data_IF_610632164802
#
_entry.id   IF_610632164802
#
_cell.length_a   1.000
_cell.length_b   1.000
_cell.length_c   1.000
_cell.angle_alpha   90.00
_cell.angle_beta   90.00
_cell.angle_gamma   90.00
#
_symmetry.space_group_name_H-M   'P 1'
#
loop_
_entity.id
_entity.type
_entity.pdbx_description
1 polymer ?
#
# COMPACT_ATOMS: atom_id res chain seq x y z
N UNK A 1 -56.06 -49.88 -51.68
CA UNK A 1 -54.49 -49.90 -51.94
C UNK A 1 -54.16 -48.83 -51.91
N UNK A 2 -53.92 -48.34 -50.33
CA UNK A 2 -53.14 -46.75 -49.35
C UNK A 2 -51.84 -47.11 -49.48
N UNK A 3 -50.94 -46.40 -50.04
CA UNK A 3 -49.51 -46.53 -49.43
C UNK A 3 -49.31 -45.37 -48.29
N UNK A 4 -49.22 -45.31 -46.93
CA UNK A 4 -48.74 -45.10 -46.22
C UNK A 4 -47.32 -44.66 -46.75
N UNK A 5 -46.64 -43.70 -46.78
CA UNK A 5 -45.43 -43.04 -46.45
C UNK A 5 -44.59 -42.57 -45.20
N UNK A 6 -43.99 -43.10 -44.91
CA UNK A 6 -43.16 -43.02 -43.09
C UNK A 6 -42.37 -41.46 -43.53
N UNK A 7 -42.48 -40.71 -43.17
CA UNK A 7 -41.85 -38.99 -42.90
C UNK A 7 -41.29 -38.99 -41.53
N UNK A 8 -39.64 -39.67 -41.86
CA UNK A 8 -38.47 -39.38 -40.69
C UNK A 8 -38.39 -38.38 -40.27
N UNK A 9 -38.39 -38.08 -39.27
CA UNK A 9 -37.97 -36.45 -38.43
C UNK A 9 -36.81 -37.11 -37.89
N UNK A 10 -35.69 -36.45 -38.32
CA UNK A 10 -34.19 -36.47 -37.74
C UNK A 10 -34.07 -35.32 -36.70
N UNK A 11 -34.24 -35.35 -35.11
CA UNK A 11 -33.77 -34.55 -34.42
C UNK A 11 -32.57 -34.36 -34.24
N UNK A 12 -32.15 -33.06 -34.56
CA UNK A 12 -30.84 -33.08 -34.40
C UNK A 12 -30.74 -32.38 -33.10
N UNK A 13 -30.39 -33.09 -31.92
CA UNK A 13 -29.97 -32.18 -30.66
C UNK A 13 -28.65 -31.38 -30.53
N UNK A 14 -28.31 -30.44 -31.06
CA UNK A 14 -27.69 -29.34 -31.10
C UNK A 14 -27.33 -29.32 -29.58
N UNK A 15 -26.17 -30.00 -29.28
CA UNK A 15 -25.39 -29.56 -27.97
C UNK A 15 -24.31 -28.29 -28.24
N UNK A 16 -25.52 -27.95 -27.07
CA UNK A 16 -24.32 -26.32 -26.97
C UNK A 16 -23.46 -26.26 -25.61
N UNK A 17 -22.02 -26.81 -26.07
CA UNK A 17 -21.33 -26.94 -24.87
C UNK A 17 -20.75 -25.33 -25.09
N UNK A 18 -21.10 -24.68 -23.67
CA UNK A 18 -21.43 -23.99 -22.74
C UNK A 18 -19.49 -23.77 -22.15
N UNK A 19 -18.59 -23.40 -23.18
CA UNK A 19 -17.74 -23.97 -22.49
C UNK A 19 -17.48 -22.25 -21.23
N UNK A 20 -17.73 -23.04 -20.11
CA UNK A 20 -16.91 -21.79 -18.85
C UNK A 20 -15.47 -21.80 -19.12
N UNK A 21 -15.02 -20.80 -19.56
CA UNK A 21 -13.46 -20.39 -19.73
C UNK A 21 -13.18 -20.16 -18.24
N UNK A 22 -13.07 -20.71 -17.41
CA UNK A 22 -12.23 -20.41 -16.24
C UNK A 22 -11.64 -19.31 -15.88
N UNK A 23 -11.67 -17.64 -16.05
CA UNK A 23 -11.13 -17.34 -16.02
C UNK A 23 -9.69 -17.27 -14.98
N UNK A 24 -8.80 -17.26 -15.63
CA UNK A 24 -7.51 -17.63 -14.52
C UNK A 24 -7.60 -16.42 -13.61
N UNK A 25 -7.57 -16.63 -12.31
CA UNK A 25 -7.06 -15.60 -11.04
C UNK A 25 -6.41 -14.67 -11.45
N UNK A 26 -6.45 -13.44 -11.50
CA UNK A 26 -4.86 -12.72 -11.58
C UNK A 26 -4.66 -11.98 -10.46
N UNK A 27 -3.41 -12.66 -10.60
CA UNK A 27 -2.22 -12.65 -9.73
C UNK A 27 -1.66 -11.43 -9.82
N UNK A 28 -1.95 -10.48 -8.51
CA UNK A 28 -1.74 -9.74 -8.03
C UNK A 28 -0.21 -9.33 -7.13
N UNK A 29 0.52 -8.42 -7.34
CA UNK A 29 1.69 -8.13 -6.32
C UNK A 29 2.15 -6.66 -5.62
N UNK A 30 2.67 -6.27 -4.69
CA UNK A 30 2.58 -5.30 -4.35
C UNK A 30 2.93 -3.69 -4.85
N UNK A 31 3.78 -4.24 -5.71
CA UNK A 31 4.77 -3.00 -6.19
C UNK A 31 4.58 -3.01 -7.99
N UNK A 32 4.94 -2.03 -8.45
CA UNK A 32 5.00 -1.76 -9.85
C UNK A 32 6.33 -0.99 -10.29
N UNK A 33 6.55 -1.81 -11.10
CA UNK A 33 8.09 -1.06 -11.74
C UNK A 33 7.76 -0.01 -12.33
N UNK A 34 8.08 1.39 -12.35
CA UNK A 34 7.14 1.83 -14.00
C UNK A 34 8.71 2.34 -14.42
N UNK A 35 9.84 2.35 -14.07
CA UNK A 35 11.11 2.50 -15.16
C UNK A 35 12.48 2.27 -14.46
N UNK A 36 13.52 1.92 -15.24
CA UNK A 36 15.03 2.54 -14.58
C UNK A 36 15.59 2.61 -15.90
N UNK A 37 16.73 3.36 -15.17
CA UNK A 37 17.85 3.57 -16.08
C UNK A 37 18.76 4.92 -15.78
N UNK A 38 20.02 4.98 -16.40
CA UNK A 38 20.89 6.03 -15.66
C UNK A 38 20.13 7.54 -15.19
N UNK A 39 20.53 7.77 -14.53
CA UNK A 39 20.30 9.25 -13.86
C UNK A 39 20.74 9.80 -12.85
N UNK A 40 20.22 10.80 -12.25
CA UNK A 40 19.89 11.48 -11.10
C UNK A 40 19.07 11.41 -10.15
N UNK A 41 18.96 11.29 -8.94
CA UNK A 41 17.80 11.16 -8.09
C UNK A 41 17.01 12.25 -8.13
N UNK A 42 17.19 13.46 -7.82
CA UNK A 42 16.73 14.78 -7.83
C UNK A 42 16.01 14.99 -9.28
N UNK A 43 16.72 14.93 -9.99
CA UNK A 43 15.80 15.12 -11.39
C UNK A 43 15.04 14.34 -11.95
N UNK A 44 15.47 12.85 -11.50
CA UNK A 44 14.10 11.90 -12.09
C UNK A 44 12.87 12.27 -10.56
N UNK A 45 13.26 12.63 -9.47
CA UNK A 45 12.12 12.84 -8.59
C UNK A 45 11.28 14.22 -9.52
N UNK A 46 12.11 15.48 -9.52
CA UNK A 46 11.00 16.34 -10.07
C UNK A 46 10.33 15.58 -11.35
N UNK A 47 11.00 15.14 -12.60
CA UNK A 47 10.23 14.31 -13.82
C UNK A 47 8.93 13.70 -13.48
N UNK A 48 8.67 12.91 -11.99
CA UNK A 48 7.96 11.93 -11.88
C UNK A 48 6.82 12.86 -11.03
N UNK A 49 7.29 14.33 -10.49
CA UNK A 49 6.42 14.55 -9.73
C UNK A 49 5.43 15.25 -10.20
N UNK A 50 6.11 16.37 -11.65
CA UNK A 50 5.22 16.81 -12.74
C UNK A 50 4.93 16.43 -13.96
N UNK A 51 4.71 14.52 -14.20
CA UNK A 51 4.00 13.84 -14.85
C UNK A 51 2.84 13.25 -13.92
N UNK A 52 3.26 13.15 -12.46
CA UNK A 52 1.53 12.92 -11.29
C UNK A 52 1.11 14.09 -11.14
N UNK A 53 1.51 15.33 -11.28
CA UNK A 53 0.35 16.50 -11.15
C UNK A 53 -0.28 16.54 -12.87
N UNK A 54 0.69 16.60 -13.91
CA UNK A 54 0.13 16.35 -14.74
C UNK A 54 -1.03 15.30 -15.24
N UNK A 55 -0.66 14.12 -14.55
CA UNK A 55 -2.05 13.14 -14.63
C UNK A 55 -3.32 13.39 -13.65
N UNK A 56 -3.06 14.61 -12.69
CA UNK A 56 -4.45 15.00 -12.40
C UNK A 56 -3.86 14.72 -10.36
N UNK A 57 -3.10 13.75 -10.47
CA UNK A 57 -2.80 13.76 -8.76
C UNK A 57 -2.06 14.60 -7.98
N UNK A 58 -2.94 15.06 -6.82
CA UNK A 58 -1.81 15.98 -5.85
C UNK A 58 -1.07 15.31 -5.23
N UNK A 59 0.12 15.87 -5.15
CA UNK A 59 0.98 15.31 -4.18
C UNK A 59 0.68 16.39 -2.87
N UNK A 60 0.94 15.19 -1.97
CA UNK A 60 0.87 15.40 -0.22
C UNK A 60 1.69 15.75 0.60
N UNK A 61 2.63 15.18 0.19
CA UNK A 61 4.10 14.91 1.20
C UNK A 61 4.91 14.24 -0.01
N UNK A 62 6.19 14.39 0.78
CA UNK A 62 7.76 14.27 -0.15
C UNK A 62 8.77 13.55 1.42
N UNK A 63 8.75 12.10 1.06
CA UNK A 63 9.60 11.38 2.17
C UNK A 63 10.81 10.62 1.76
N UNK A 64 12.35 11.50 2.36
CA UNK A 64 13.49 10.89 2.26
C UNK A 64 13.86 10.71 3.47
N UNK A 65 13.60 8.59 3.22
CA UNK A 65 13.97 8.07 4.74
C UNK A 65 15.44 7.74 4.68
N UNK A 66 15.79 7.61 3.86
CA UNK A 66 17.59 7.28 3.35
C UNK A 66 18.41 7.92 2.41
N UNK A 67 19.26 8.24 2.41
CA UNK A 67 20.32 8.25 1.23
C UNK A 67 20.25 7.70 -0.17
N UNK A 68 19.75 7.87 -0.78
CA UNK A 68 19.22 7.54 -2.59
C UNK A 68 17.90 7.36 -2.91
N UNK A 69 17.05 7.28 -1.83
CA UNK A 69 15.70 7.00 -1.91
C UNK A 69 14.34 8.50 -1.64
N UNK A 70 13.83 8.57 -2.29
CA UNK A 70 12.83 9.53 -2.28
C UNK A 70 11.28 9.01 -2.70
N UNK A 71 10.47 10.03 -1.62
CA UNK A 71 9.41 8.87 -2.35
C UNK A 71 8.40 10.13 -2.58
N UNK A 72 7.49 10.17 -2.86
CA UNK A 72 6.18 11.36 -3.88
C UNK A 72 4.85 10.36 -3.43
N UNK A 73 4.45 11.12 -2.26
CA UNK A 73 2.83 10.66 -2.02
C UNK A 73 1.79 11.29 -2.56
N UNK A 74 1.30 10.87 -3.14
CA UNK A 74 0.09 11.26 -4.01
C UNK A 74 -1.50 10.75 -3.56
N UNK A 75 -2.38 11.88 -3.79
CA UNK A 75 -3.58 10.69 -4.08
C UNK A 75 -4.99 11.98 -5.00
N UNK A 76 -5.63 11.43 -5.02
CA UNK A 76 -6.99 12.30 -6.07
C UNK A 76 -8.19 12.25 -5.80
N UNK A 77 -8.95 12.54 -6.67
CA UNK A 77 -10.61 12.18 -6.10
C UNK A 77 -11.28 11.03 -6.13
N UNK A 78 -10.28 10.00 -6.47
CA UNK A 78 -11.01 8.84 -7.13
C UNK A 78 -10.47 8.26 -5.94
N UNK A 79 -9.20 8.13 -5.38
CA UNK A 79 -8.73 7.35 -4.21
C UNK A 79 -9.43 8.26 -3.20
N UNK A 80 -9.48 9.32 -2.86
CA UNK A 80 -10.52 10.31 -1.36
C UNK A 80 -11.96 9.23 -1.69
N UNK A 81 -12.84 9.11 -2.72
CA UNK A 81 -13.82 8.52 -2.93
C UNK A 81 -14.19 7.23 -2.33
N UNK A 82 -13.02 6.60 -3.28
CA UNK A 82 -13.00 5.39 -2.49
C UNK A 82 -12.84 4.75 -0.97
N UNK A 83 -11.54 5.63 -0.57
CA UNK A 83 -11.58 6.07 0.88
C UNK A 83 -13.14 5.99 2.14
N UNK A 84 -13.64 7.18 1.07
CA UNK A 84 -14.92 7.47 2.13
C UNK A 84 -16.03 6.36 2.33
N UNK A 85 -15.94 5.82 1.00
CA UNK A 85 -16.77 4.10 0.73
C UNK A 85 -16.35 2.87 1.99
N UNK A 86 -15.28 2.90 2.36
CA UNK A 86 -14.10 1.62 2.67
C UNK A 86 -14.45 2.14 4.20
N UNK A 87 -14.57 1.57 5.43
CA UNK A 87 -13.82 0.67 6.38
C UNK A 87 -12.16 1.29 6.49
N UNK A 88 -11.69 2.16 7.25
CA UNK A 88 -10.56 2.43 7.53
C UNK A 88 -10.04 2.83 6.17
N UNK A 89 -11.13 3.34 5.44
CA UNK A 89 -10.63 3.38 3.94
C UNK A 89 -9.42 4.88 3.49
N UNK A 90 -8.97 5.59 4.42
CA UNK A 90 -7.96 6.48 4.94
C UNK A 90 -6.51 5.66 4.73
N UNK A 91 -6.44 4.06 5.16
CA UNK A 91 -5.21 3.86 4.29
C UNK A 91 -4.50 3.74 3.33
N UNK A 92 -5.77 3.53 2.62
CA UNK A 92 -5.84 4.03 0.78
C UNK A 92 -6.11 4.81 0.36
N UNK A 93 -6.22 6.12 0.73
CA UNK A 93 -6.39 7.52 0.43
C UNK A 93 -5.37 7.75 -0.30
N UNK A 94 -4.27 7.18 -0.51
CA UNK A 94 -2.87 7.69 -0.95
C UNK A 94 -2.31 6.52 -1.86
N UNK A 95 -1.67 7.24 -2.85
CA UNK A 95 -0.22 6.22 -3.54
C UNK A 95 0.99 6.53 -3.41
N UNK A 96 1.95 5.50 -3.34
CA UNK A 96 3.01 5.96 -2.50
C UNK A 96 4.15 5.72 -4.20
N UNK A 97 5.06 6.99 -4.96
CA UNK A 97 5.72 6.18 -5.83
C UNK A 97 6.95 6.91 -5.13
N UNK A 98 7.94 5.46 -5.78
CA UNK A 98 9.51 5.53 -4.98
C UNK A 98 10.41 5.75 -6.35
N UNK A 99 11.00 7.10 -5.75
CA UNK A 99 12.81 7.17 -6.75
C UNK A 99 13.65 6.55 -6.00
N UNK A 100 14.12 5.21 -6.10
CA UNK A 100 15.45 4.95 -5.47
C UNK A 100 16.70 4.36 -6.52
N UNK A 101 18.07 4.92 -6.07
CA UNK A 101 19.47 4.73 -6.57
C UNK A 101 19.52 3.12 -6.10
N UNK A 102 19.63 2.42 -6.79
CA UNK A 102 19.80 1.11 -7.38
C UNK A 102 21.10 0.54 -7.89
N UNK A 103 22.20 0.84 -7.50
CA UNK A 103 23.84 0.62 -8.18
C UNK A 103 23.90 1.93 -8.77
N UNK A 104 24.03 1.98 -10.47
CA UNK A 104 24.18 2.52 -11.42
C UNK A 104 23.07 3.09 -12.23
N UNK A 105 21.18 2.15 -11.60
CA UNK A 105 20.61 2.81 -12.14
C UNK A 105 19.46 3.76 -10.65
N UNK A 106 18.49 4.58 -11.31
CA UNK A 106 17.50 4.89 -10.76
C UNK A 106 16.28 4.19 -11.15
N UNK A 107 15.26 3.67 -10.12
CA UNK A 107 14.57 2.83 -10.32
C UNK A 107 13.16 4.03 -9.91
N UNK A 108 12.05 3.97 -10.43
CA UNK A 108 10.76 4.58 -10.36
C UNK A 108 9.85 3.31 -9.77
N UNK A 109 9.37 3.17 -8.80
CA UNK A 109 8.53 2.03 -8.58
C UNK A 109 6.91 3.30 -8.12
N UNK A 110 5.77 2.58 -7.88
CA UNK A 110 4.54 2.34 -6.92
C UNK A 110 4.12 1.52 -6.57
N UNK A 111 3.42 1.81 -5.10
CA UNK A 111 2.48 0.58 -5.04
C UNK A 111 1.43 0.46 -6.16
N UNK A 112 1.25 -0.88 -6.04
CA UNK A 112 -0.10 -1.64 -7.41
C UNK A 112 -1.48 -1.09 -6.37
N UNK A 113 -2.09 0.17 -7.34
CA UNK A 113 -3.45 0.43 -5.99
C UNK A 113 -4.42 -0.74 -6.17
N UNK A 114 -4.67 -1.86 -7.33
CA UNK A 114 -5.00 -3.02 -7.08
C UNK A 114 -4.95 -3.68 -5.90
N UNK A 115 -3.75 -4.23 -6.26
CA UNK A 115 -3.19 -5.13 -5.17
C UNK A 115 -4.03 -4.42 -3.47
N UNK A 116 -3.08 -2.90 -3.28
CA UNK A 116 -3.63 -2.74 -2.45
C UNK A 116 -5.03 -2.26 -1.84
N UNK A 117 -6.07 -1.57 -2.82
CA UNK A 117 -7.05 -2.07 -2.50
C UNK A 117 -7.97 -3.24 -2.13
N UNK A 118 -7.68 -4.43 -2.48
CA UNK A 118 -7.90 -5.84 -2.27
C UNK A 118 -6.83 -5.59 -0.37
N UNK A 119 -5.75 -5.85 -0.68
CA UNK A 119 -5.51 -6.07 1.08
C UNK A 119 -6.08 -5.07 2.41
N UNK A 120 -6.52 -3.51 1.91
CA UNK A 120 -7.13 -2.69 2.33
C UNK A 120 -8.86 -2.73 2.84
N UNK A 121 -9.12 -3.98 1.56
CA UNK A 121 -10.11 -4.11 1.72
C UNK A 121 -11.00 -3.34 1.30
N UNK A 122 -10.94 -2.57 0.42
CA UNK A 122 -11.55 -1.37 -0.22
C UNK A 122 -12.99 -1.22 -1.03
N UNK A 123 -13.90 -0.76 -0.80
CA UNK A 123 -14.85 -0.86 -1.60
C UNK A 123 -14.35 -1.20 -3.27
N UNK A 124 -13.98 -0.24 -4.04
CA UNK A 124 -13.47 -0.08 -4.98
C UNK A 124 -12.41 -0.89 -5.85
N UNK A 125 -12.15 -0.90 -6.79
CA UNK A 125 -10.56 -1.70 -7.03
C UNK A 125 -9.68 -0.86 -7.36
N UNK A 126 -9.48 0.42 -7.70
CA UNK A 126 -8.67 1.12 -7.85
C UNK A 126 -8.35 0.91 -9.06
N UNK A 127 -8.86 0.42 -10.38
CA UNK A 127 -8.58 0.22 -11.81
C UNK A 127 -7.83 1.20 -12.08
N UNK A 128 -8.83 2.44 -12.38
CA UNK A 128 -8.79 4.27 -12.68
C UNK A 128 -6.98 4.33 -12.39
N UNK A 129 -7.14 4.20 -11.34
CA UNK A 129 -5.80 4.79 -10.21
C UNK A 129 -4.48 3.95 -11.07
N UNK A 130 -4.45 2.94 -11.00
CA UNK A 130 -3.54 2.30 -11.81
C UNK A 130 -3.47 2.76 -13.09
N UNK A 131 -4.13 2.58 -13.90
CA UNK A 131 -4.39 2.94 -15.34
C UNK A 131 -3.69 4.64 -15.83
N UNK A 132 -4.09 5.14 -14.66
CA UNK A 132 -3.67 6.60 -14.62
C UNK A 132 -1.86 6.95 -14.42
N UNK A 133 -1.97 5.88 -13.20
CA UNK A 133 0.21 5.46 -12.87
C UNK A 133 0.32 5.21 -13.94
N UNK A 134 0.40 4.17 -14.91
CA UNK A 134 0.76 3.75 -15.67
C UNK A 134 0.96 4.77 -17.04
N UNK A 135 -0.30 5.82 -17.38
CA UNK A 135 0.02 6.06 -18.27
C UNK A 135 1.13 7.36 -18.02
N UNK A 136 0.97 7.70 -16.69
CA UNK A 136 1.91 9.02 -16.09
C UNK A 136 3.33 8.55 -16.25
N UNK A 137 3.48 7.62 -15.53
CA UNK A 137 5.20 6.83 -15.30
C UNK A 137 5.56 5.24 -16.30
N UNK A 138 4.74 4.40 -16.60
CA UNK A 138 4.98 3.86 -17.41
C UNK A 138 5.17 2.32 -16.37
N UNK A 139 4.90 1.09 -16.72
CA UNK A 139 4.69 -0.05 -16.18
C UNK A 139 5.11 -1.09 -16.93
N UNK A 140 6.70 -1.58 -16.29
CA UNK A 140 7.49 -2.43 -16.79
C UNK A 140 6.89 -4.08 -16.14
N UNK A 141 6.94 -3.95 -14.78
CA UNK A 141 6.53 -5.50 -14.36
C UNK A 141 5.85 -5.03 -13.13
N UNK A 142 4.84 -6.00 -12.21
CA UNK A 142 4.52 -6.11 -11.07
C UNK A 142 5.53 -6.81 -10.66
N UNK A 143 5.73 -6.33 -9.34
CA UNK A 143 6.98 -7.20 -8.20
C UNK A 143 6.97 -7.21 -6.83
N UNK A 144 7.93 -7.41 -6.33
CA UNK A 144 7.86 -7.46 -4.76
C UNK A 144 7.55 -8.98 -4.20
N UNK A 145 7.11 -9.65 -4.55
CA UNK A 145 6.68 -11.23 -4.21
C UNK A 145 5.89 -12.00 -5.44
N UNK A 146 5.79 -13.46 -5.13
CA UNK A 146 4.82 -14.30 -6.15
C UNK A 146 3.61 -13.81 -6.44
N UNK A 147 2.84 -12.82 -5.60
CA UNK A 147 1.49 -12.57 -5.89
C UNK A 147 0.90 -13.52 -4.90
N UNK A 148 -0.82 -12.58 -5.19
CA UNK A 148 -1.88 -13.80 -4.61
C UNK A 148 -2.75 -13.32 -5.52
N UNK A 149 -3.84 -13.72 -5.38
CA UNK A 149 -5.19 -13.62 -6.16
C UNK A 149 -5.97 -12.14 -5.44
N UNK A 150 -7.03 -11.33 -5.85
CA UNK A 150 -7.75 -10.44 -4.78
C UNK A 150 -8.30 -11.38 -3.81
N UNK A 151 -9.18 -12.26 -3.66
CA UNK A 151 -9.67 -13.22 -3.04
C UNK A 151 -8.60 -13.18 -1.57
N UNK A 152 -7.11 -14.21 -2.01
CA UNK A 152 -6.48 -14.32 -0.89
C UNK A 152 -5.98 -12.88 -0.51
N UNK A 153 -5.69 -11.49 -1.41
CA UNK A 153 -5.33 -10.65 -0.46
C UNK A 153 -6.28 -10.10 0.56
N UNK A 154 -7.24 -10.20 -0.03
CA UNK A 154 -8.60 -9.55 0.85
C UNK A 154 -9.02 -10.15 2.00
N UNK A 155 -8.65 -11.62 2.37
CA UNK A 155 -8.01 -12.23 3.64
C UNK A 155 -7.07 -12.54 3.59
N UNK A 156 -5.59 -11.50 3.85
CA UNK A 156 -4.72 -11.91 3.72
C UNK A 156 -4.53 -11.70 5.48
N UNK A 157 -3.81 -12.47 6.23
CA UNK A 157 -3.06 -12.14 7.49
C UNK A 157 -1.67 -13.34 7.38
N UNK A 158 -0.65 -12.40 7.94
CA UNK A 158 0.81 -13.38 7.98
C UNK A 158 0.86 -14.80 8.41
N UNK A 159 0.41 -14.52 9.45
CA UNK A 159 0.10 -16.71 9.71
C UNK A 159 -1.17 -16.50 10.76
N UNK A 160 -1.46 -17.66 11.72
CA UNK A 160 -2.36 -18.24 12.42
C UNK A 160 -1.77 -17.45 14.04
N UNK A 161 -2.86 -16.21 14.33
CA UNK A 161 -2.80 -15.22 15.82
C UNK A 161 -1.92 -14.20 15.15
N UNK A 162 -1.60 -13.32 14.06
CA UNK A 162 -1.68 -12.76 13.32
C UNK A 162 -2.49 -11.68 12.98
N UNK A 163 -2.30 -10.51 13.04
CA UNK A 163 -3.14 -9.72 12.53
C UNK A 163 -4.09 -9.62 11.62
N UNK A 164 -5.36 -9.02 11.18
CA UNK A 164 -6.09 -9.10 10.28
C UNK A 164 -5.70 -7.28 9.75
N UNK A 165 -6.24 -6.64 8.63
CA UNK A 165 -6.60 -5.84 8.36
C UNK A 165 -7.46 -4.75 8.93
N UNK A 166 -8.34 -5.35 9.61
CA UNK A 166 -9.61 -5.03 10.58
C UNK A 166 -9.42 -4.69 12.10
N UNK A 167 -8.03 -5.37 12.43
CA UNK A 167 -7.60 -5.15 13.39
C UNK A 167 -6.23 -4.63 14.08
N UNK A 168 -6.33 -3.46 13.27
CA UNK A 168 -5.69 -2.05 13.64
C UNK A 168 -4.92 -1.94 15.46
N UNK A 169 -3.86 -1.44 16.23
CA UNK A 169 -3.55 -1.15 17.17
C UNK A 169 -4.17 0.07 17.35
N UNK A 170 -5.03 0.02 18.43
CA UNK A 170 -5.38 1.94 18.92
C UNK A 170 -4.86 2.03 20.06
N UNK A 171 -4.13 3.32 19.79
CA UNK A 171 -2.77 4.57 19.96
C UNK A 171 -3.47 5.14 20.90
N UNK A 172 -4.58 5.61 21.13
CA UNK A 172 -4.83 7.07 21.55
C UNK A 172 -6.78 6.50 21.60
N UNK A 173 -7.82 7.52 22.32
CA UNK A 173 -8.70 8.16 21.98
C UNK A 173 -9.00 9.44 22.68
N UNK A 174 -9.60 10.26 22.13
CA UNK A 174 -9.68 11.65 22.62
C UNK A 174 -11.67 12.05 22.87
N UNK A 175 -11.77 13.24 22.99
CA UNK A 175 -13.31 13.98 22.98
C UNK A 175 -14.06 13.75 21.94
N UNK A 176 -13.44 14.24 20.82
CA UNK A 176 -13.66 14.13 19.44
C UNK A 176 -12.86 13.53 18.61
N UNK A 177 -13.55 13.70 17.11
CA UNK A 177 -12.52 13.80 15.75
C UNK A 177 -11.62 15.07 15.84
N UNK A 178 -12.11 15.84 16.10
CA UNK A 178 -11.44 17.32 15.62
C UNK A 178 -10.17 17.74 16.57
N UNK A 179 -10.92 16.74 17.82
CA UNK A 179 -9.74 17.23 19.28
C UNK A 179 -8.46 15.92 18.78
N UNK A 180 -8.94 14.99 18.28
CA UNK A 180 -8.11 13.55 17.78
C UNK A 180 -7.17 14.18 16.56
N UNK A 181 -7.85 14.61 15.62
CA UNK A 181 -7.10 15.17 14.52
C UNK A 181 -6.07 16.31 14.85
N UNK A 182 -6.54 17.50 15.71
CA UNK A 182 -5.30 18.44 15.85
C UNK A 182 -4.38 18.14 16.97
N UNK A 183 -4.66 16.62 17.97
CA UNK A 183 -3.60 17.02 18.67
C UNK A 183 -2.56 15.80 18.00
N UNK A 184 -3.35 14.96 16.89
CA UNK A 184 -2.15 14.22 16.22
C UNK A 184 -2.07 14.73 15.17
N UNK A 185 -1.84 16.11 14.78
CA UNK A 185 -1.36 16.67 13.52
C UNK A 185 -0.16 17.48 14.25
N UNK A 186 -0.40 18.41 15.90
CA UNK A 186 0.63 18.83 16.62
C UNK A 186 1.38 18.09 16.68
N UNK A 187 1.31 16.80 17.69
CA UNK A 187 2.04 15.63 17.81
C UNK A 187 3.38 15.74 17.06
N UNK A 188 2.73 15.13 15.92
CA UNK A 188 3.46 14.91 14.74
C UNK A 188 4.29 15.73 14.06
N UNK A 189 3.54 17.36 14.00
CA UNK A 189 4.51 18.42 13.49
C UNK A 189 5.70 18.36 14.33
N UNK A 190 6.10 18.45 16.04
CA UNK A 190 6.88 18.34 16.64
C UNK A 190 8.12 17.20 16.56
N UNK A 191 8.18 16.28 15.52
CA UNK A 191 8.75 15.79 15.29
C UNK A 191 9.36 15.05 16.83
N UNK A 192 8.81 14.57 17.80
CA UNK A 192 9.07 13.60 18.99
C UNK A 192 9.23 12.18 18.78
N UNK A 193 9.95 11.39 19.55
CA UNK A 193 10.33 10.11 19.88
C UNK A 193 10.69 9.88 18.67
N UNK A 194 11.72 10.42 17.37
CA UNK A 194 11.77 10.05 16.39
C UNK A 194 10.48 9.81 15.06
N UNK A 195 9.06 10.30 15.33
CA UNK A 195 8.37 10.43 14.71
C UNK A 195 7.92 11.73 14.07
N UNK A 196 8.16 11.39 13.13
CA UNK A 196 7.67 13.34 12.06
C UNK A 196 6.63 12.70 11.36
N UNK A 197 6.07 14.09 11.12
CA UNK A 197 4.95 14.12 9.91
C UNK A 197 5.07 14.36 8.73
N UNK A 198 4.95 13.69 7.53
CA UNK A 198 5.44 13.31 6.07
C UNK A 198 4.28 13.94 5.40
N UNK A 199 2.69 13.77 5.87
CA UNK A 199 1.41 14.16 4.85
C UNK A 199 0.21 14.14 6.03
N UNK A 200 -1.02 14.69 5.46
CA UNK A 200 -2.08 14.51 5.87
C UNK A 200 -3.43 14.51 4.59
N UNK A 201 -4.27 13.56 4.92
CA UNK A 201 -5.13 13.23 3.64
C UNK A 201 -6.52 12.94 4.90
N UNK A 202 -7.34 14.31 4.90
CA UNK A 202 -8.78 14.03 5.12
C UNK A 202 -9.81 13.37 4.26
N UNK A 203 -10.48 12.25 5.01
CA UNK A 203 -11.52 11.23 4.14
C UNK A 203 -12.70 12.50 3.65
N UNK A 204 -13.12 12.87 2.89
CA UNK A 204 -14.02 13.48 2.56
C UNK A 204 -15.66 13.18 2.57
N UNK A 205 -16.30 13.95 3.42
CA UNK A 205 -17.57 13.26 4.19
C UNK A 205 -17.93 11.99 5.37
N UNK A 206 -16.22 11.87 5.82
CA UNK A 206 -16.33 11.03 6.70
C UNK A 206 -15.26 11.65 7.90
N UNK A 207 -15.34 11.43 9.02
CA UNK A 207 -14.59 11.82 10.45
C UNK A 207 -13.62 10.72 10.51
N UNK A 208 -12.99 10.98 9.02
CA UNK A 208 -11.58 10.09 9.27
C UNK A 208 -10.26 11.09 8.65
N UNK A 209 -8.72 10.87 9.16
CA UNK A 209 -8.10 11.61 8.85
C UNK A 209 -6.80 10.68 8.56
N UNK A 210 -6.36 10.38 7.52
CA UNK A 210 -4.90 10.04 7.39
C UNK A 210 -3.15 10.51 7.76
N UNK A 211 -2.34 9.91 8.25
CA UNK A 211 -1.25 10.54 8.29
C UNK A 211 -0.21 9.94 8.03
N UNK A 212 0.51 10.09 7.54
CA UNK A 212 2.36 9.64 7.05
C UNK A 212 3.48 10.25 7.95
N UNK A 213 3.86 9.15 8.12
CA UNK A 213 5.01 9.34 9.46
C UNK A 213 6.23 8.96 8.89
N UNK A 214 7.03 9.14 8.96
CA UNK A 214 8.69 8.91 9.11
C UNK A 214 9.02 8.54 10.07
N UNK A 215 9.68 7.27 10.04
CA UNK A 215 10.41 6.96 11.53
C UNK A 215 11.89 6.65 11.67
N UNK A 216 12.81 7.61 12.83
CA UNK A 216 13.90 7.74 12.60
C UNK A 216 14.15 7.27 14.32
N UNK A 217 15.33 6.53 14.50
CA UNK A 217 15.71 5.29 15.88
C UNK A 217 17.20 5.68 15.28
N UNK A 218 17.60 5.84 17.14
CA UNK A 218 19.39 5.27 17.17
C UNK A 218 19.27 4.88 18.18
N UNK A 219 20.23 4.17 18.71
CA UNK A 219 20.99 3.52 19.98
C UNK A 219 19.46 2.49 19.82
N UNK A 220 18.59 2.39 21.33
CA UNK A 220 17.47 1.58 21.39
C UNK A 220 16.76 1.45 21.01
N UNK A 221 16.53 2.81 20.08
CA UNK A 221 15.07 3.22 19.40
C UNK A 221 15.30 2.40 17.69
N UNK A 222 16.62 2.18 17.52
CA UNK A 222 16.98 2.06 16.16
C UNK A 222 15.53 0.59 15.46
N UNK A 223 15.08 -0.10 16.41
CA UNK A 223 14.64 -1.13 15.94
C UNK A 223 13.08 -0.69 15.21
N UNK A 224 13.28 0.84 15.38
CA UNK A 224 11.66 1.01 14.43
C UNK A 224 12.03 2.31 13.48
N UNK A 225 13.63 2.38 13.58
CA UNK A 225 14.33 3.29 11.98
C UNK A 225 13.98 2.44 10.57
N UNK A 226 12.74 3.44 9.89
CA UNK A 226 12.77 3.15 8.63
C UNK A 226 14.36 2.41 7.96
N UNK A 227 15.70 3.20 7.93
CA UNK A 227 16.74 2.49 6.83
C UNK A 227 17.24 1.40 7.66
N UNK A 228 17.08 1.32 8.96
CA UNK A 228 17.14 -0.10 9.56
C UNK A 228 16.44 -1.15 8.76
N UNK A 229 14.99 -0.93 9.17
CA UNK A 229 13.92 -1.82 8.65
C UNK A 229 14.35 -2.28 7.14
N UNK A 230 14.55 -1.07 6.44
CA UNK A 230 14.20 -1.41 4.88
C UNK A 230 15.77 -2.01 4.44
N UNK A 231 17.05 -1.94 5.24
CA UNK A 231 18.38 -2.21 4.93
C UNK A 231 18.02 -3.78 5.15
N UNK A 232 17.49 -4.91 5.92
CA UNK A 232 17.33 -5.90 6.03
C UNK A 232 16.28 -6.53 5.25
N UNK A 233 15.01 -6.04 4.91
CA UNK A 233 13.91 -6.56 4.02
C UNK A 233 14.02 -6.15 2.45
N UNK A 234 14.44 -4.80 2.14
CA UNK A 234 14.65 -4.52 0.49
C UNK A 234 15.79 -4.71 0.16
N UNK A 235 16.13 -6.12 0.17
CA UNK A 235 17.63 -6.98 -0.28
C UNK A 235 17.75 -6.97 -1.86
N UNK A 236 16.32 -6.96 -2.67
CA UNK A 236 16.38 -7.17 -3.94
C UNK A 236 16.51 -6.40 -5.16
N UNK A 237 17.30 -6.52 -6.19
CA UNK A 237 17.33 -5.75 -7.17
C UNK A 237 16.81 -4.92 -7.64
N UNK A 238 15.55 -5.17 -7.41
CA UNK A 238 13.67 -3.98 -7.70
C UNK A 238 14.18 -3.82 -6.21
N UNK A 239 13.60 -2.90 -6.14
CA UNK A 239 13.34 -2.26 -4.93
C UNK A 239 12.12 -1.42 -4.20
N UNK A 240 11.91 -1.95 -3.38
CA UNK A 240 10.15 -2.14 -3.06
C UNK A 240 10.00 -0.60 -1.59
N UNK A 241 10.73 0.47 -2.02
CA UNK A 241 11.04 1.51 -1.28
C UNK A 241 9.57 1.97 -1.05
N UNK A 242 8.97 2.30 -1.85
CA UNK A 242 7.75 2.46 -1.93
C UNK A 242 6.41 1.94 -0.70
N UNK A 243 7.11 0.98 -0.07
CA UNK A 243 6.60 -0.05 1.52
C UNK A 243 6.09 1.62 2.38
N UNK A 244 7.21 2.59 2.29
CA UNK A 244 7.30 3.82 3.48
C UNK A 244 6.52 5.01 2.81
N UNK A 245 6.10 6.06 3.46
CA UNK A 245 5.86 5.74 4.85
C UNK A 245 4.89 4.96 5.68
N UNK A 246 5.34 5.00 7.05
CA UNK A 246 4.28 3.84 7.50
C UNK A 246 3.23 5.61 7.68
N UNK A 247 1.81 4.67 8.69
CA UNK A 247 0.84 5.51 8.78
C UNK A 247 0.16 5.43 9.73
N UNK A 248 -0.46 6.92 10.44
CA UNK A 248 -1.31 6.82 11.36
C UNK A 248 -3.01 7.32 10.78
N UNK A 249 -3.74 6.56 11.65
CA UNK A 249 -5.04 6.82 11.00
C UNK A 249 -6.60 7.34 12.02
N UNK A 250 -6.73 8.48 12.09
CA UNK A 250 -7.70 9.22 13.26
C UNK A 250 -8.99 9.08 12.65
N UNK A 251 -9.95 8.11 12.68
CA UNK A 251 -11.35 7.37 12.34
C UNK A 251 -12.13 7.61 13.75
N UNK A 252 -13.48 8.43 13.38
CA UNK A 252 -14.25 9.06 14.96
C UNK A 252 -12.77 9.87 15.81
N UNK A 253 -13.14 9.24 16.75
CA UNK A 253 -12.56 9.71 18.05
C UNK A 253 -11.09 9.12 18.61
N UNK A 254 -10.68 7.56 17.80
CA UNK A 254 -10.06 7.33 17.76
C UNK A 254 -8.91 6.99 17.06
N UNK A 255 -7.52 7.04 17.47
CA UNK A 255 -6.08 7.15 16.72
C UNK A 255 -5.53 5.57 16.67
N UNK A 256 -5.51 4.90 15.44
CA UNK A 256 -4.86 3.79 15.06
C UNK A 256 -3.60 3.94 14.02
N UNK A 257 -3.18 2.90 14.11
CA UNK A 257 -1.98 1.83 13.19
C UNK A 257 -2.43 0.83 12.92
N UNK A 258 -2.29 0.29 11.53
CA UNK A 258 -1.82 -1.40 10.90
C UNK A 258 -0.88 -1.69 12.07
N UNK A 259 -0.89 -2.96 12.57
CA UNK A 259 0.69 -3.71 12.90
C UNK A 259 1.48 -3.80 11.98
N UNK A 260 2.42 -3.43 12.22
CA UNK A 260 3.70 -3.26 11.81
C UNK A 260 3.89 -4.11 10.90
N UNK A 261 3.89 -5.77 11.82
CA UNK A 261 3.52 -6.82 10.96
C UNK A 261 3.17 -7.08 10.01
N UNK A 262 1.64 -6.60 10.23
CA UNK A 262 0.75 -6.67 8.76
C UNK A 262 1.00 -5.63 8.03
N UNK A 263 1.38 -4.56 7.97
CA UNK A 263 1.95 -3.92 7.22
C UNK A 263 3.38 -4.10 6.31
N UNK A 264 4.41 -4.56 7.30
CA UNK A 264 5.15 -5.58 6.21
C UNK A 264 5.09 -6.79 5.38
N UNK A 265 4.13 -7.78 5.85
CA UNK A 265 3.88 -8.77 5.79
C UNK A 265 2.84 -8.30 4.23
N UNK A 266 2.20 -7.44 3.83
CA UNK A 266 1.22 -7.20 3.20
C UNK A 266 2.27 -6.23 1.56
N UNK A 267 3.32 -5.88 2.10
CA UNK A 267 4.25 -5.42 1.16
C UNK A 267 5.64 -6.29 0.88
N UNK A 268 5.70 -7.35 1.71
CA UNK A 268 6.67 -8.35 1.77
C UNK A 268 6.36 -9.62 1.87
N UNK A 269 5.54 -10.17 1.36
CA UNK A 269 4.72 -11.38 1.56
C UNK A 269 5.06 -12.55 1.41
N UNK A 270 6.89 -12.70 0.74
CA UNK A 270 7.49 -13.72 0.75
C UNK A 270 8.58 -13.55 1.56
N UNK A 271 8.77 -12.88 2.38
CA UNK A 271 9.83 -12.26 3.38
C UNK A 271 10.03 -13.71 3.98
N UNK A 272 11.44 -14.46 3.76
CA UNK A 272 11.66 -15.42 5.00
C UNK A 272 11.40 -15.33 6.20
N UNK A 273 11.56 -16.23 6.93
CA UNK A 273 11.15 -15.80 8.82
C UNK A 273 12.53 -16.02 9.61
N UNK A 274 13.22 -17.16 8.51
CA UNK A 274 14.55 -17.03 9.45
C UNK A 274 16.11 -17.08 8.33
N UNK A 275 17.38 -16.80 8.64
CA UNK A 275 18.32 -16.21 7.80
C UNK A 275 18.61 -15.37 7.98
N UNK A 276 19.61 -14.78 6.31
CA UNK A 276 19.80 -13.52 6.44
C UNK A 276 18.79 -13.20 5.44
N UNK A 277 18.39 -11.72 5.91
CA UNK A 277 17.59 -10.96 5.36
C UNK A 277 16.10 -11.66 5.72
N UNK A 278 15.82 -11.75 7.12
CA UNK A 278 14.90 -12.18 6.82
C UNK A 278 13.71 -11.34 8.27
N UNK A 279 12.65 -11.74 8.72
CA UNK A 279 11.80 -11.13 9.91
C UNK A 279 12.63 -11.23 11.22
N UNK A 280 13.22 -12.44 11.41
CA UNK A 280 13.69 -12.88 12.79
C UNK A 280 14.75 -11.37 13.11
N UNK A 281 15.32 -11.26 12.05
CA UNK A 281 16.41 -9.78 11.88
C UNK A 281 15.75 -8.21 12.43
N UNK A 282 14.29 -8.41 12.01
CA UNK A 282 13.85 -7.13 12.65
C UNK A 282 12.49 -7.46 13.38
N UNK A 283 12.74 -8.77 14.35
CA UNK A 283 11.09 -9.18 14.72
C UNK A 283 10.88 -8.30 15.84
N UNK A 284 11.56 -7.23 16.50
CA UNK A 284 11.89 -6.27 17.76
C UNK A 284 10.89 -4.64 16.68
N UNK A 285 11.12 -4.81 15.40
CA UNK A 285 10.16 -3.63 14.57
C UNK A 285 8.75 -3.24 15.20
N UNK A 286 8.22 -4.62 14.55
CA UNK A 286 6.86 -4.09 14.91
C UNK A 286 6.13 -3.82 16.02
N UNK A 287 6.97 -4.10 17.13
CA UNK A 287 6.90 -3.36 18.89
C UNK A 287 7.23 -2.15 18.69
N UNK A 288 8.28 -2.08 18.21
CA UNK A 288 9.52 -0.67 18.53
C UNK A 288 8.07 0.76 17.90
N UNK A 289 8.14 0.41 16.69
CA UNK A 289 7.47 0.81 15.67
C UNK A 289 5.81 1.41 16.88
N UNK A 290 4.81 0.40 17.10
CA UNK A 290 4.01 0.75 17.67
C UNK A 290 3.95 1.69 19.20
N UNK A 291 4.95 1.34 20.03
CA UNK A 291 5.27 2.25 21.17
C UNK A 291 5.68 3.19 20.72
N UNK A 292 6.26 3.80 19.71
CA UNK A 292 7.11 4.99 18.84
C UNK A 292 6.07 6.33 18.68
N UNK A 293 4.82 5.18 17.63
CA UNK A 293 3.57 5.80 17.31
C UNK A 293 2.56 6.09 18.31
N UNK A 294 2.60 5.07 19.45
CA UNK A 294 1.73 5.75 20.42
C UNK A 294 2.06 6.91 21.61
N UNK A 295 3.12 6.71 22.06
CA UNK A 295 4.16 7.28 22.91
C UNK A 295 3.89 8.89 22.41
N UNK A 296 4.20 8.82 20.83
CA UNK A 296 3.47 10.17 20.14
C UNK A 296 2.33 10.66 19.98
N UNK A 297 1.59 9.87 20.01
CA UNK A 297 0.20 10.08 20.03
C UNK A 297 -1.02 9.73 21.14
N UNK A 298 -0.72 9.54 22.04
CA UNK A 298 -1.27 9.57 23.16
C UNK A 298 -1.21 10.96 24.03
N UNK A 299 -2.08 10.95 24.67
CA UNK A 299 -2.62 12.26 25.90
C UNK A 299 -1.52 12.33 26.77
#
# INVERSE_FOLDING_TARGET
>A
MVRMTLRSVLLSALFLFCSAALAEDVILKPFVLASKGEGKLLEKSAQVKNALTAAGFTVVGEYAPYAGADIIIVTNDELKKNAAASEFGGYGAVQRVSITEAGKEVQVSYTNPVYMSNVYRMQGDLGGVAAALATALGRVEEFGAKGMTAKQARKYHYTIGMEYFDEPSVLAEYGSYEEAVQAVDSKLANNKNGVSKVYRVDVPGKQESVFGVGLKGSGESKSMDDQYIMNEIDFREVKSTAHLPYEVLVSGNKVYALYARFRIAINFPDLSMMGKNSFMNIMKAPEAIRHALQNTVQK
#
